data_IF_539819561607
#
_entry.id   IF_539819561607
#
_cell.length_a   1.000
_cell.length_b   1.000
_cell.length_c   1.000
_cell.angle_alpha   90.00
_cell.angle_beta   90.00
_cell.angle_gamma   90.00
#
_symmetry.space_group_name_H-M   'P 1'
#
loop_
_entity.id
_entity.type
_entity.pdbx_description
1 polymer ?
#
# COMPACT_ATOMS: atom_id res chain seq x y z
N UNK A 1 42.86 2.51 -44.27
CA UNK A 1 43.61 3.36 -43.09
C UNK A 1 42.65 3.21 -41.74
N UNK A 2 42.68 2.18 -40.86
CA UNK A 2 41.86 1.83 -39.69
C UNK A 2 42.33 2.64 -38.59
N UNK A 3 41.08 3.92 -38.69
CA UNK A 3 41.37 5.21 -37.41
C UNK A 3 40.63 4.25 -35.79
N UNK A 4 42.21 4.08 -35.32
CA UNK A 4 42.04 3.52 -34.08
C UNK A 4 41.65 4.73 -32.86
N UNK A 5 40.59 5.06 -32.30
CA UNK A 5 40.42 5.79 -31.23
C UNK A 5 40.76 4.76 -30.10
N UNK A 6 41.44 4.88 -29.53
CA UNK A 6 42.33 4.16 -28.49
C UNK A 6 41.02 5.03 -27.19
N UNK A 7 40.00 4.16 -26.27
CA UNK A 7 39.87 4.06 -25.13
C UNK A 7 38.70 3.42 -24.78
N UNK A 8 37.48 2.94 -25.65
CA UNK A 8 36.54 1.76 -25.15
C UNK A 8 36.65 0.75 -25.71
N UNK A 9 37.47 0.48 -26.26
CA UNK A 9 37.81 -1.26 -27.30
C UNK A 9 36.88 -1.50 -28.57
N UNK A 10 35.58 -0.93 -29.03
CA UNK A 10 34.84 -0.82 -29.88
C UNK A 10 35.64 -0.83 -31.18
N UNK A 11 35.81 -1.18 -32.33
CA UNK A 11 36.37 -1.24 -33.93
C UNK A 11 35.22 -0.70 -34.85
N UNK A 12 35.00 0.40 -35.15
CA UNK A 12 33.69 0.62 -36.09
C UNK A 12 34.13 -0.15 -37.65
N UNK A 13 33.09 -0.85 -38.04
CA UNK A 13 33.45 -1.14 -39.52
C UNK A 13 33.36 -0.22 -40.43
N UNK A 14 33.91 -0.58 -41.79
CA UNK A 14 33.86 0.54 -42.72
C UNK A 14 32.31 0.44 -43.53
N UNK A 15 32.17 1.72 -43.31
CA UNK A 15 30.91 2.49 -43.27
C UNK A 15 30.27 3.28 -42.51
N UNK A 16 30.64 2.25 -41.08
CA UNK A 16 29.94 3.35 -39.73
C UNK A 16 30.40 4.81 -39.41
N UNK A 17 29.99 6.20 -39.48
CA UNK A 17 30.31 7.06 -38.91
C UNK A 17 29.19 7.23 -37.24
N UNK A 18 30.46 8.18 -36.76
CA UNK A 18 29.81 8.39 -35.24
C UNK A 18 28.68 9.65 -35.75
N UNK A 19 27.64 9.61 -35.38
CA UNK A 19 26.65 10.58 -35.26
C UNK A 19 26.54 12.06 -34.69
N UNK A 20 26.67 13.37 -35.01
CA UNK A 20 26.86 14.02 -33.77
C UNK A 20 25.20 14.70 -33.27
N UNK A 21 25.31 14.97 -32.55
CA UNK A 21 23.65 15.38 -31.56
C UNK A 21 22.87 16.00 -32.42
N UNK A 22 23.57 16.61 -33.49
CA UNK A 22 22.61 17.75 -34.42
C UNK A 22 22.47 16.89 -35.48
N UNK A 23 22.47 15.44 -35.77
CA UNK A 23 22.15 14.46 -36.63
C UNK A 23 21.49 14.03 -35.97
N UNK A 24 20.56 13.75 -34.56
CA UNK A 24 19.68 13.03 -33.80
C UNK A 24 17.93 13.59 -34.08
N UNK A 25 17.66 14.70 -35.03
CA UNK A 25 16.88 15.32 -35.16
C UNK A 25 15.41 14.75 -35.87
N UNK A 26 15.61 13.68 -36.81
CA UNK A 26 15.05 13.15 -37.91
C UNK A 26 14.14 12.14 -37.64
N UNK A 27 14.87 11.38 -36.28
CA UNK A 27 14.27 10.16 -36.21
C UNK A 27 13.30 10.39 -34.62
N UNK A 28 12.77 11.56 -34.16
CA UNK A 28 11.58 11.74 -33.86
C UNK A 28 10.59 11.20 -34.78
N UNK A 29 10.53 9.99 -35.14
CA UNK A 29 9.20 9.39 -35.76
C UNK A 29 8.26 9.35 -34.64
N UNK A 30 7.00 9.83 -34.64
CA UNK A 30 6.13 9.99 -33.89
C UNK A 30 5.60 8.05 -33.90
N UNK A 31 5.84 7.04 -32.68
CA UNK A 31 5.86 5.92 -33.08
C UNK A 31 4.28 5.85 -33.23
N UNK A 32 3.39 5.63 -34.42
CA UNK A 32 2.11 5.69 -34.99
C UNK A 32 0.89 4.68 -33.64
N UNK A 33 0.10 5.54 -33.08
CA UNK A 33 -0.43 4.70 -31.61
C UNK A 33 -0.89 3.35 -32.14
N UNK A 34 -0.53 2.75 -33.38
CA UNK A 34 -0.70 1.10 -33.85
C UNK A 34 0.63 0.79 -33.37
N UNK A 35 1.48 0.88 -33.29
CA UNK A 35 2.86 0.38 -32.82
C UNK A 35 2.81 0.39 -31.55
N UNK A 36 2.47 0.86 -31.13
CA UNK A 36 2.27 1.13 -29.18
C UNK A 36 1.58 -0.30 -28.90
N UNK A 37 0.39 -0.56 -29.52
CA UNK A 37 -0.88 -1.96 -29.06
C UNK A 37 -0.26 -3.20 -30.16
N UNK A 38 0.88 -3.55 -30.28
CA UNK A 38 0.76 -4.85 -31.04
C UNK A 38 0.52 -6.34 -29.53
N UNK A 39 -0.63 -6.49 -29.82
CA UNK A 39 -1.18 -7.54 -28.83
C UNK A 39 -0.56 -8.82 -29.38
N UNK A 40 -0.07 -8.69 -30.58
CA UNK A 40 0.07 -10.38 -30.61
C UNK A 40 2.13 -10.63 -30.04
N UNK A 41 2.40 -9.38 -30.18
CA UNK A 41 3.93 -9.17 -29.12
C UNK A 41 3.82 -9.25 -28.20
N UNK A 42 2.99 -8.64 -27.23
CA UNK A 42 2.81 -9.18 -26.17
C UNK A 42 2.37 -10.55 -25.87
N UNK A 43 1.40 -10.86 -26.61
CA UNK A 43 1.14 -12.58 -26.47
C UNK A 43 2.10 -12.94 -26.48
N UNK A 44 2.80 -12.89 -27.37
CA UNK A 44 4.43 -13.93 -27.76
C UNK A 44 5.35 -14.06 -26.35
N UNK A 45 5.40 -12.65 -26.25
CA UNK A 45 6.57 -12.14 -24.94
C UNK A 45 5.71 -13.32 -23.44
N UNK A 46 4.25 -12.93 -23.53
CA UNK A 46 3.77 -13.79 -22.04
C UNK A 46 4.02 -14.93 -21.81
N UNK A 47 3.75 -15.71 -23.40
CA UNK A 47 3.93 -17.06 -23.50
C UNK A 47 5.40 -17.65 -23.04
N UNK A 48 6.31 -17.12 -23.86
CA UNK A 48 8.20 -17.11 -23.10
C UNK A 48 8.60 -16.84 -22.02
N UNK A 49 7.66 -15.88 -21.28
CA UNK A 49 7.66 -15.59 -19.91
C UNK A 49 7.01 -16.67 -19.01
N UNK A 50 5.39 -17.03 -19.40
CA UNK A 50 5.01 -17.96 -19.07
C UNK A 50 6.05 -19.39 -18.41
N UNK A 51 6.01 -19.64 -17.34
CA UNK A 51 6.60 -20.74 -16.93
C UNK A 51 5.42 -22.08 -17.27
N UNK A 52 5.65 -22.77 -18.22
CA UNK A 52 4.75 -23.66 -18.43
C UNK A 52 5.04 -24.66 -17.07
N UNK A 53 4.01 -24.55 -16.15
CA UNK A 53 3.66 -25.14 -15.32
C UNK A 53 2.55 -26.26 -15.16
N UNK A 54 3.35 -27.75 -15.98
CA UNK A 54 2.34 -28.59 -16.07
C UNK A 54 1.60 -28.63 -14.70
N UNK A 55 0.39 -28.88 -14.56
CA UNK A 55 -0.34 -29.44 -13.79
C UNK A 55 0.13 -29.40 -12.21
N UNK A 56 0.73 -28.67 -11.76
CA UNK A 56 1.83 -28.33 -10.37
C UNK A 56 0.46 -27.67 -9.34
N UNK A 57 1.00 -28.51 -8.13
CA UNK A 57 0.74 -28.11 -6.77
C UNK A 57 0.66 -26.85 -6.89
N UNK A 58 -0.60 -25.89 -6.23
CA UNK A 58 -0.86 -24.54 -6.05
C UNK A 58 0.14 -24.02 -5.53
N UNK A 59 1.20 -24.87 -4.99
CA UNK A 59 2.12 -24.29 -3.88
C UNK A 59 3.41 -23.60 -4.29
N UNK A 60 3.52 -23.77 -5.85
CA UNK A 60 4.46 -23.07 -6.36
C UNK A 60 4.23 -21.59 -7.17
N UNK A 61 2.77 -21.74 -6.86
CA UNK A 61 2.17 -20.09 -7.72
C UNK A 61 2.27 -19.38 -6.29
N UNK A 62 1.97 -19.95 -5.36
CA UNK A 62 0.67 -19.36 -4.55
C UNK A 62 0.02 -18.33 -4.80
N UNK A 63 -0.34 -18.05 -5.93
CA UNK A 63 -1.36 -16.91 -6.44
C UNK A 63 -2.45 -17.47 -6.01
N UNK A 64 -3.20 -16.39 -6.03
CA UNK A 64 -5.24 -16.22 -5.98
C UNK A 64 -5.61 -15.21 -7.32
N UNK A 65 -6.41 -15.83 -8.08
CA UNK A 65 -6.74 -14.59 -9.22
C UNK A 65 -7.77 -14.61 -8.75
N UNK A 66 -8.32 -13.21 -8.71
CA UNK A 66 -9.54 -12.78 -8.48
C UNK A 66 -10.25 -11.43 -9.36
N UNK A 67 -11.31 -11.65 -10.20
CA UNK A 67 -12.06 -10.83 -10.68
C UNK A 67 -13.29 -9.80 -10.27
N UNK A 68 -12.66 -9.66 -9.22
CA UNK A 68 -13.67 -8.91 -8.36
C UNK A 68 -13.02 -7.25 -8.35
N UNK A 69 -13.52 -6.35 -8.91
CA UNK A 69 -13.47 -5.04 -8.78
C UNK A 69 -13.82 -4.25 -7.60
N UNK A 70 -13.38 -3.47 -6.72
CA UNK A 70 -13.96 -2.84 -5.66
C UNK A 70 -14.75 -1.86 -6.21
N UNK A 71 -16.03 -2.47 -5.94
CA UNK A 71 -17.46 -1.13 -6.71
C UNK A 71 -18.35 -0.69 -5.81
N UNK A 72 -18.07 -0.68 -4.27
CA UNK A 72 -18.50 -0.28 -3.28
C UNK A 72 -18.73 1.47 -3.14
N UNK A 73 -19.38 1.93 -3.46
CA UNK A 73 -19.23 3.81 -3.34
C UNK A 73 -19.74 4.03 -1.88
N UNK A 74 -20.08 3.04 -0.95
CA UNK A 74 -20.42 3.27 0.75
C UNK A 74 -18.46 3.39 1.66
N UNK A 75 -18.00 2.72 0.99
CA UNK A 75 -16.64 2.04 1.52
C UNK A 75 -15.59 3.19 1.41
N UNK A 76 -14.63 3.31 1.96
CA UNK A 76 -13.34 3.93 1.95
C UNK A 76 -12.32 2.88 0.72
N UNK A 77 -11.77 3.53 -0.56
CA UNK A 77 -10.81 2.72 -1.03
C UNK A 77 -9.84 1.63 -0.52
N UNK A 78 -9.59 1.85 0.34
CA UNK A 78 -8.52 1.30 1.46
C UNK A 78 -9.35 0.35 2.39
N UNK A 79 -10.57 0.52 2.44
CA UNK A 79 -11.29 -0.86 3.51
C UNK A 79 -12.15 -1.61 2.35
N UNK A 80 -12.19 -1.53 1.25
CA UNK A 80 -12.61 -2.17 -0.58
C UNK A 80 -11.28 -3.12 -0.21
N UNK A 81 -9.76 -2.94 -0.59
CA UNK A 81 -8.62 -3.63 -0.76
C UNK A 81 -8.56 -4.04 0.63
N UNK A 82 -9.24 -4.18 1.51
CA UNK A 82 -8.69 -5.11 2.64
C UNK A 82 -9.85 -6.11 2.88
N UNK A 83 -11.02 -5.81 2.53
CA UNK A 83 -12.04 -7.17 2.30
C UNK A 83 -11.81 -7.56 1.11
N UNK A 84 -10.77 -7.12 -0.37
CA UNK A 84 -10.81 -7.76 -1.13
C UNK A 84 -9.69 -8.61 -0.78
N UNK A 85 -8.54 -8.45 0.16
CA UNK A 85 -7.64 -9.39 -0.01
C UNK A 85 -7.67 -10.38 1.37
N UNK A 86 -8.55 -10.10 2.24
CA UNK A 86 -9.30 -11.26 3.50
C UNK A 86 -10.23 -12.12 2.47
N UNK A 87 -10.76 -12.01 1.50
CA UNK A 87 -11.74 -12.64 0.84
C UNK A 87 -10.63 -13.54 0.17
N UNK A 88 -9.41 -13.27 -0.23
CA UNK A 88 -8.38 -14.01 -1.48
C UNK A 88 -7.36 -14.62 -0.24
N UNK A 89 -7.45 -14.35 1.43
CA UNK A 89 -6.48 -15.09 2.01
C UNK A 89 -7.70 -16.31 2.47
N UNK A 90 -9.42 -16.15 2.71
CA UNK A 90 -9.63 -17.35 2.73
C UNK A 90 -9.39 -18.29 2.18
N UNK A 91 -9.45 -17.91 1.15
CA UNK A 91 -9.59 -19.05 -0.56
C UNK A 91 -7.89 -19.89 -0.36
N UNK A 92 -7.00 -19.05 0.22
CA UNK A 92 -5.70 -19.69 0.35
C UNK A 92 -5.66 -20.67 1.19
N UNK A 93 -5.82 -20.00 2.63
CA UNK A 93 -5.66 -20.73 3.67
C UNK A 93 -6.79 -22.17 3.23
N UNK A 94 -7.80 -22.07 2.95
CA UNK A 94 -8.60 -23.36 2.46
C UNK A 94 -7.59 -24.11 1.82
N UNK A 95 -6.80 -23.66 0.77
CA UNK A 95 -6.12 -24.64 -0.27
C UNK A 95 -5.11 -25.31 0.42
N UNK A 96 -4.30 -24.39 1.58
CA UNK A 96 -3.26 -24.97 2.48
C UNK A 96 -3.81 -26.00 3.40
N UNK A 97 -5.19 -25.62 3.73
CA UNK A 97 -5.62 -26.88 4.49
C UNK A 97 -6.04 -28.10 3.67
N UNK A 98 -6.67 -28.17 2.38
CA UNK A 98 -6.85 -29.13 1.22
C UNK A 98 -5.07 -30.14 1.30
N UNK A 99 -4.16 -29.38 1.50
CA UNK A 99 -3.06 -29.70 1.21
C UNK A 99 -2.61 -30.17 2.69
N UNK A 100 -2.95 -30.26 3.48
CA UNK A 100 -2.73 -30.57 4.82
C UNK A 100 -1.81 -30.19 5.54
N UNK A 101 -1.33 -28.87 4.75
CA UNK A 101 0.17 -27.81 5.16
C UNK A 101 -0.48 -26.88 6.44
N UNK A 102 0.50 -26.18 7.82
CA UNK A 102 0.23 -25.89 8.49
C UNK A 102 0.65 -24.32 8.16
N UNK A 103 -0.33 -23.16 8.36
CA UNK A 103 0.15 -21.79 7.98
C UNK A 103 0.48 -21.09 8.98
N UNK A 104 -0.08 -21.27 10.00
CA UNK A 104 0.10 -20.20 10.94
C UNK A 104 1.56 -20.60 11.66
N UNK A 105 2.14 -19.40 12.07
CA UNK A 105 3.46 -19.33 12.71
C UNK A 105 3.46 -19.64 14.36
N UNK A 106 4.05 -20.63 14.69
CA UNK A 106 4.34 -21.13 15.75
C UNK A 106 5.49 -19.99 16.61
N UNK A 107 4.96 -20.01 18.12
CA UNK A 107 4.60 -18.81 19.05
C UNK A 107 6.48 -19.14 19.52
N UNK A 108 7.26 -20.60 19.31
CA UNK A 108 8.36 -20.71 19.74
C UNK A 108 8.84 -20.33 19.03
N UNK A 109 8.86 -20.09 17.60
CA UNK A 109 9.94 -20.30 16.25
C UNK A 109 10.50 -18.62 16.25
N UNK A 110 11.68 -18.70 16.38
CA UNK A 110 12.17 -17.24 16.69
C UNK A 110 13.31 -17.06 15.36
N UNK A 111 12.56 -16.40 14.34
CA UNK A 111 13.25 -16.12 12.98
C UNK A 111 13.36 -14.26 12.73
N UNK A 112 14.33 -14.05 12.08
CA UNK A 112 14.50 -13.06 11.82
C UNK A 112 13.04 -12.64 11.16
N UNK A 113 12.34 -11.39 11.81
CA UNK A 113 11.42 -10.59 11.25
C UNK A 113 11.41 -9.47 9.95
N UNK A 114 10.94 -9.45 8.91
CA UNK A 114 11.10 -8.09 8.08
C UNK A 114 11.21 -6.35 9.05
N UNK A 115 10.70 -6.62 10.05
CA UNK A 115 11.09 -5.08 11.28
C UNK A 115 11.96 -5.71 12.40
N UNK A 116 12.73 -5.19 12.97
CA UNK A 116 13.13 -5.15 13.89
C UNK A 116 12.56 -4.81 15.06
N UNK A 117 12.78 -5.90 16.45
CA UNK A 117 12.10 -5.22 17.92
C UNK A 117 12.04 -4.13 18.13
N UNK A 118 13.01 -3.59 18.04
CA UNK A 118 13.45 -2.07 18.43
C UNK A 118 12.29 -1.18 17.98
N UNK A 119 11.98 -1.14 16.07
CA UNK A 119 11.48 -0.27 15.69
C UNK A 119 9.57 -0.61 16.14
N UNK A 120 9.54 -1.88 16.14
CA UNK A 120 7.82 -2.27 16.66
C UNK A 120 7.83 -2.00 18.16
N UNK A 121 8.82 -1.71 18.89
CA UNK A 121 8.41 -0.90 20.30
C UNK A 121 8.29 0.66 20.56
N UNK A 122 9.04 0.77 19.79
CA UNK A 122 8.97 2.44 19.26
C UNK A 122 7.35 2.35 18.69
N UNK A 123 6.63 2.32 17.56
CA UNK A 123 5.29 1.67 17.15
C UNK A 123 4.17 2.11 18.51
N UNK A 124 4.62 0.61 19.09
CA UNK A 124 3.76 0.22 20.52
C UNK A 124 3.81 1.60 21.13
N UNK A 125 4.82 2.19 21.89
CA UNK A 125 5.14 3.47 22.31
C UNK A 125 4.23 4.34 21.76
N UNK A 126 4.68 4.93 21.01
CA UNK A 126 3.79 5.83 19.69
C UNK A 126 2.21 5.52 20.22
N UNK A 127 1.81 4.75 19.80
CA UNK A 127 0.17 4.25 19.64
C UNK A 127 0.09 4.22 21.15
N UNK A 128 0.61 3.71 22.52
CA UNK A 128 0.53 4.00 23.84
C UNK A 128 0.21 5.26 24.24
N UNK A 129 1.17 6.30 23.86
CA UNK A 129 1.23 8.14 24.00
C UNK A 129 -0.63 8.44 23.03
N UNK A 130 -0.45 8.07 22.01
CA UNK A 130 -1.58 8.87 21.13
C UNK A 130 -2.89 8.56 22.32
N UNK A 131 -2.99 6.86 22.97
CA UNK A 131 -4.19 6.82 23.28
C UNK A 131 -4.53 7.62 24.54
N UNK A 132 -2.76 7.80 25.09
CA UNK A 132 -3.35 7.98 26.90
C UNK A 132 -3.64 10.04 26.27
N UNK A 133 -2.68 10.69 25.45
CA UNK A 133 -3.36 11.72 24.66
C UNK A 133 -4.74 12.11 24.71
N UNK A 134 -5.47 10.99 23.86
CA UNK A 134 -6.77 11.23 23.61
C UNK A 134 -7.58 10.93 24.80
N UNK A 135 -7.19 9.88 25.73
CA UNK A 135 -7.73 9.93 27.26
C UNK A 135 -7.35 10.89 28.25
N UNK A 136 -6.39 11.67 28.00
CA UNK A 136 -6.13 12.48 29.44
C UNK A 136 -7.26 14.09 28.76
N UNK A 137 -7.21 14.01 27.43
CA UNK A 137 -7.88 15.10 26.51
C UNK A 137 -9.69 14.93 26.65
N UNK A 138 -9.96 13.46 26.62
CA UNK A 138 -11.11 13.29 26.77
C UNK A 138 -12.00 13.29 28.49
N UNK A 139 -10.46 13.27 29.30
CA UNK A 139 -11.10 14.15 30.32
C UNK A 139 -11.10 15.16 30.75
N UNK A 140 -10.09 15.92 30.56
CA UNK A 140 -10.35 17.29 30.61
C UNK A 140 -11.87 17.94 29.79
N UNK A 141 -11.78 17.55 28.32
CA UNK A 141 -13.31 17.89 28.12
C UNK A 141 -14.67 17.72 28.86
N UNK A 142 -14.40 16.54 29.35
CA UNK A 142 -15.51 16.15 30.57
C UNK A 142 -15.71 16.70 31.62
N UNK A 143 -14.23 17.53 32.41
CA UNK A 143 -14.29 18.21 33.13
C UNK A 143 -14.57 19.60 33.23
N UNK A 144 -14.11 20.33 31.89
CA UNK A 144 -14.40 21.53 31.27
C UNK A 144 -16.46 21.61 31.55
N UNK A 145 -16.91 20.91 30.79
CA UNK A 145 -17.95 20.98 30.89
C UNK A 145 -19.07 20.79 32.10
N UNK A 146 -18.73 20.01 32.75
CA UNK A 146 -18.99 19.76 34.04
C UNK A 146 -19.03 21.27 34.82
N UNK A 147 -17.68 22.08 34.94
CA UNK A 147 -17.69 23.23 35.33
C UNK A 147 -18.47 24.06 34.76
N UNK A 148 -18.62 24.55 33.23
CA UNK A 148 -19.69 25.05 32.68
C UNK A 148 -21.33 25.13 33.21
N UNK A 149 -21.24 23.86 33.48
CA UNK A 149 -22.51 23.21 33.81
C UNK A 149 -22.99 23.76 35.02
N UNK A 150 -22.00 23.73 36.00
CA UNK A 150 -21.59 24.31 37.96
C UNK A 150 -22.20 25.68 37.51
N UNK A 151 -21.29 26.65 36.75
CA UNK A 151 -21.23 27.95 37.12
C UNK A 151 -22.70 28.43 36.31
N UNK A 152 -23.33 27.77 35.29
CA UNK A 152 -24.52 28.08 34.67
C UNK A 152 -25.32 28.21 35.47
N UNK A 153 -26.00 26.61 36.36
CA UNK A 153 -26.70 26.44 37.48
C UNK A 153 -26.76 27.80 38.55
N UNK A 154 -25.51 28.11 38.68
CA UNK A 154 -25.33 29.26 39.68
C UNK A 154 -25.89 29.88 39.51
N UNK A 155 -25.49 30.93 38.24
CA UNK A 155 -25.94 31.98 38.00
C UNK A 155 -27.35 32.12 37.68
N UNK A 156 -28.01 31.31 37.05
CA UNK A 156 -29.62 30.67 37.10
C UNK A 156 -29.86 30.75 38.08
N UNK A 157 -29.54 30.16 39.46
CA UNK A 157 -29.69 30.60 40.40
C UNK A 157 -29.77 31.68 41.37
N UNK A 158 -28.72 32.50 41.35
CA UNK A 158 -28.77 33.50 41.83
C UNK A 158 -29.85 34.91 41.25
N UNK A 159 -29.83 34.64 39.49
CA UNK A 159 -30.91 35.32 39.37
C UNK A 159 -32.35 34.66 39.17
N UNK A 160 -32.84 34.13 39.68
CA UNK A 160 -33.91 33.36 40.32
C UNK A 160 -34.25 34.04 41.35
N UNK A 161 -33.61 34.06 42.42
CA UNK A 161 -32.87 34.77 43.60
C UNK A 161 -33.35 36.07 43.76
N UNK A 162 -32.72 36.76 42.65
CA UNK A 162 -32.70 37.87 42.94
C UNK A 162 -34.15 38.94 42.44
N UNK A 163 -34.68 38.03 41.50
CA UNK A 163 -35.95 38.49 40.96
C UNK A 163 -37.06 38.40 42.27
N UNK A 164 -37.01 37.22 43.43
CA UNK A 164 -37.98 36.94 43.96
C UNK A 164 -38.14 37.78 45.02
N UNK A 165 -36.46 38.50 45.47
CA UNK A 165 -36.52 39.53 46.24
C UNK A 165 -36.98 41.05 45.47
N UNK A 166 -37.12 41.66 44.61
CA UNK A 166 -37.59 42.41 43.98
C UNK A 166 -38.87 42.46 43.84
N UNK A 167 -40.10 41.59 44.34
CA UNK A 167 -41.63 41.46 44.26
C UNK A 167 -41.67 41.78 46.04
#
# INVERSE_FOLDING_TARGET
>A
MVFKIKELGYLLKPGEKFTNEEDCIDDININTKSEIYLINKIEEKLNEMELKLNDKNWIETLTIIGNTIPQNNNLTLNQQFNELAYEFIKIGLNNFKKMGLEFNRPMDFYSEMLKSDEHMNYIINKLNNKLNNNKSKNKLNKKNKLNKNKTTKKMNKHKTIKKKLKK
#
